data_IF_895431332374
#
_entry.id   IF_895431332374
#
_cell.length_a   1.000
_cell.length_b   1.000
_cell.length_c   1.000
_cell.angle_alpha   90.00
_cell.angle_beta   90.00
_cell.angle_gamma   90.00
#
_symmetry.space_group_name_H-M   'P 1'
#
loop_
_entity.id
_entity.type
_entity.pdbx_description
1 polymer ?
#
# COMPACT_ATOMS: atom_id res chain seq x y z
N UNK A 1 19.67 29.39 -22.11
CA UNK A 1 18.48 28.72 -23.14
C UNK A 1 18.14 27.86 -22.32
N UNK A 2 16.76 27.65 -21.41
CA UNK A 2 16.80 27.20 -20.36
C UNK A 2 15.23 25.86 -21.16
N UNK A 3 15.45 24.99 -21.25
CA UNK A 3 14.22 24.20 -21.94
C UNK A 3 13.64 23.67 -20.38
N UNK A 4 12.20 24.13 -20.70
CA UNK A 4 11.36 23.68 -19.68
C UNK A 4 10.32 22.72 -19.69
N UNK A 5 10.64 21.15 -19.74
CA UNK A 5 9.66 20.72 -19.70
C UNK A 5 8.31 20.15 -18.77
N UNK A 6 7.57 20.85 -19.72
CA UNK A 6 5.97 21.17 -19.23
C UNK A 6 5.64 19.64 -19.53
N UNK A 7 5.30 18.82 -18.24
CA UNK A 7 4.32 18.13 -17.78
C UNK A 7 2.73 17.79 -18.04
N UNK A 8 2.66 17.70 -19.10
CA UNK A 8 1.11 17.62 -19.37
C UNK A 8 0.08 16.46 -18.34
N UNK A 9 -0.40 16.83 -17.44
CA UNK A 9 -1.46 15.62 -16.46
C UNK A 9 -3.02 15.56 -17.28
N UNK A 10 -2.65 13.95 -17.13
CA UNK A 10 -4.12 13.57 -18.30
C UNK A 10 -4.60 13.06 -16.96
N UNK A 11 -5.94 13.36 -16.46
CA UNK A 11 -6.30 13.44 -15.47
C UNK A 11 -7.82 12.02 -16.07
N UNK A 12 -7.28 11.03 -15.83
CA UNK A 12 -8.11 9.84 -15.97
C UNK A 12 -7.53 8.66 -16.69
N UNK A 13 -7.55 7.97 -15.77
CA UNK A 13 -6.74 6.23 -15.68
C UNK A 13 -5.62 6.04 -15.99
N UNK A 14 -4.62 5.52 -15.80
CA UNK A 14 -4.58 4.57 -14.22
C UNK A 14 -4.71 6.15 -12.87
N UNK A 15 -5.01 5.33 -12.01
CA UNK A 15 -4.53 5.72 -10.91
C UNK A 15 -3.39 6.50 -10.81
N UNK A 16 -4.19 8.27 -10.03
CA UNK A 16 -2.66 9.17 -9.62
C UNK A 16 -1.16 8.85 -9.04
N UNK A 17 -0.15 8.78 -8.92
CA UNK A 17 0.62 8.84 -8.32
C UNK A 17 0.64 10.08 -7.33
N UNK A 18 -0.21 9.63 -6.56
CA UNK A 18 -0.79 10.43 -4.82
C UNK A 18 1.08 9.49 -4.26
N UNK A 19 1.61 10.37 -4.11
CA UNK A 19 3.05 9.71 -3.22
C UNK A 19 2.79 9.25 -2.37
N UNK A 20 3.64 7.70 -2.45
CA UNK A 20 3.16 6.86 -0.91
C UNK A 20 3.74 7.54 0.04
N UNK A 21 3.17 6.66 0.60
CA UNK A 21 3.78 7.14 2.43
C UNK A 21 5.20 7.37 2.03
N UNK A 22 5.03 8.74 3.01
CA UNK A 22 6.76 8.89 3.10
C UNK A 22 7.76 7.82 3.73
N UNK A 23 7.57 6.86 4.43
CA UNK A 23 8.05 5.98 5.16
C UNK A 23 8.21 4.60 3.64
N UNK A 24 7.43 4.47 3.13
CA UNK A 24 7.25 3.92 1.37
C UNK A 24 8.36 4.44 0.79
N UNK A 25 7.96 6.02 0.12
CA UNK A 25 8.75 6.43 -1.12
C UNK A 25 10.27 6.59 -0.51
N UNK A 26 10.86 6.42 1.00
CA UNK A 26 12.62 6.09 1.23
C UNK A 26 12.41 5.17 1.15
N UNK A 27 11.87 3.70 1.09
CA UNK A 27 11.98 2.33 1.06
C UNK A 27 12.09 2.02 -0.13
N UNK A 28 11.66 2.76 -1.10
CA UNK A 28 11.63 2.68 -2.60
C UNK A 28 12.40 3.52 -3.65
N UNK A 29 12.81 3.94 -2.73
CA UNK A 29 13.54 5.40 -3.44
C UNK A 29 14.64 4.87 -4.15
N UNK A 30 15.02 5.17 -5.16
CA UNK A 30 16.10 4.56 -6.17
C UNK A 30 16.09 2.91 -6.88
N UNK A 31 15.02 2.41 -6.83
CA UNK A 31 14.57 0.87 -7.40
C UNK A 31 13.71 1.43 -8.34
N UNK A 32 13.23 0.47 -9.67
CA UNK A 32 12.38 0.00 -10.17
C UNK A 32 11.32 0.07 -9.82
N UNK A 33 10.66 0.42 -8.62
CA UNK A 33 9.56 -0.20 -7.66
C UNK A 33 8.17 0.65 -8.55
N UNK A 34 7.60 -0.15 -9.27
CA UNK A 34 6.21 1.11 -9.26
C UNK A 34 4.69 1.24 -8.50
N UNK A 35 4.39 1.97 -8.05
CA UNK A 35 3.25 2.06 -7.17
C UNK A 35 1.84 3.11 -7.44
N UNK A 36 1.21 2.10 -7.57
CA UNK A 36 -0.52 2.36 -7.56
C UNK A 36 -1.37 2.27 -6.03
N UNK A 37 -1.92 3.82 -6.66
CA UNK A 37 -2.73 3.92 -5.14
C UNK A 37 -4.55 4.05 -5.72
N UNK A 38 -5.03 3.55 -4.80
CA UNK A 38 -6.51 3.95 -4.67
C UNK A 38 -7.00 4.42 -3.94
N UNK A 39 -7.30 5.82 -3.55
CA UNK A 39 -7.90 6.28 -2.44
C UNK A 39 -9.27 5.58 -2.15
N UNK A 40 -9.60 5.59 -0.49
CA UNK A 40 -10.95 4.86 -0.34
C UNK A 40 -12.26 6.30 0.19
N UNK A 41 -11.46 7.55 -0.24
CA UNK A 41 -11.85 8.61 0.46
C UNK A 41 -11.74 8.79 2.00
N UNK A 42 -11.89 9.72 2.44
CA UNK A 42 -11.86 10.25 3.76
C UNK A 42 -12.54 11.34 4.53
N UNK A 43 -12.97 11.74 5.44
CA UNK A 43 -13.52 13.41 5.68
C UNK A 43 -12.45 13.37 7.06
N UNK A 44 -12.39 12.45 8.02
CA UNK A 44 -11.73 13.21 8.99
C UNK A 44 -10.65 12.09 9.34
N UNK A 45 -10.64 10.61 9.11
CA UNK A 45 -10.47 9.65 8.93
C UNK A 45 -10.19 9.32 7.37
N UNK A 46 -8.88 8.66 6.78
CA UNK A 46 -8.49 8.42 5.13
C UNK A 46 -7.74 7.45 4.66
N UNK A 47 -8.53 6.36 3.84
CA UNK A 47 -8.37 5.22 3.77
C UNK A 47 -7.03 4.95 2.19
N UNK A 48 -6.56 4.86 2.43
CA UNK A 48 -5.62 4.29 0.97
C UNK A 48 -4.97 3.05 0.71
N UNK A 49 -5.42 2.33 -0.88
CA UNK A 49 -5.24 1.07 -1.22
C UNK A 49 -3.87 1.40 -1.91
N UNK A 50 -2.15 0.79 -1.35
CA UNK A 50 -1.37 0.97 -2.70
C UNK A 50 -1.14 -0.62 -2.77
N UNK A 51 -0.91 -0.98 -4.25
CA UNK A 51 0.15 -1.94 -4.95
C UNK A 51 1.40 -1.55 -5.24
N UNK A 52 1.95 -2.21 -4.75
CA UNK A 52 3.57 -1.74 -4.91
C UNK A 52 4.11 -3.13 -5.56
N UNK A 53 4.56 -2.56 -7.14
CA UNK A 53 5.20 -4.14 -7.92
C UNK A 53 6.65 -3.68 -8.02
N UNK A 54 7.39 -4.75 -7.15
CA UNK A 54 8.81 -4.48 -6.85
C UNK A 54 9.27 -5.81 -6.45
N UNK A 55 10.92 -5.81 -6.77
CA UNK A 55 11.77 -7.10 -6.24
C UNK A 55 11.19 -7.31 -4.49
N UNK A 56 11.08 -8.65 -3.95
CA UNK A 56 11.03 -9.06 -2.93
C UNK A 56 12.01 -8.81 -1.35
N UNK A 57 12.68 -8.07 -2.32
CA UNK A 57 14.06 -7.39 -1.24
C UNK A 57 13.43 -6.01 -0.82
N UNK A 58 13.16 -5.20 -2.18
CA UNK A 58 12.64 -4.07 -1.69
C UNK A 58 11.41 -3.98 -1.07
N UNK A 59 10.26 -5.17 -1.32
CA UNK A 59 9.06 -5.43 -0.45
C UNK A 59 9.70 -5.45 0.74
N UNK A 60 10.53 -6.19 1.07
CA UNK A 60 11.23 -6.70 3.14
C UNK A 60 11.53 -5.14 3.35
N UNK A 61 12.28 -4.31 2.30
CA UNK A 61 12.65 -3.22 3.31
C UNK A 61 11.32 -2.15 3.21
N UNK A 62 10.09 -2.16 2.46
CA UNK A 62 8.78 -1.36 2.81
C UNK A 62 8.19 -1.75 4.46
N UNK A 63 8.55 -3.37 4.42
CA UNK A 63 7.96 -4.18 5.56
C UNK A 63 8.24 -3.59 7.06
N UNK A 64 9.92 -3.71 6.80
CA UNK A 64 10.97 -3.00 7.74
C UNK A 64 10.31 -1.44 8.11
N UNK A 65 10.31 -0.48 6.86
CA UNK A 65 10.47 0.56 7.46
C UNK A 65 8.49 0.95 7.95
N UNK A 66 7.90 0.14 7.62
CA UNK A 66 6.37 0.44 8.45
C UNK A 66 6.83 -0.75 9.62
N UNK A 67 7.21 -0.79 10.23
CA UNK A 67 7.48 -1.61 11.36
C UNK A 67 6.31 -2.67 11.54
N UNK A 68 6.25 -3.19 10.56
CA UNK A 68 5.07 -4.60 10.33
C UNK A 68 5.61 -5.94 10.81
N UNK A 69 4.27 -6.68 11.60
CA UNK A 69 4.83 -7.84 12.03
C UNK A 69 4.15 -8.75 11.23
N UNK A 70 4.41 -10.06 10.94
CA UNK A 70 3.97 -10.92 10.38
C UNK A 70 2.70 -11.83 10.98
N UNK A 71 1.31 -11.26 10.30
CA UNK A 71 0.28 -11.73 10.65
C UNK A 71 -0.64 -13.16 10.41
N UNK A 72 -1.35 -13.58 10.82
CA UNK A 72 -1.84 -15.02 10.58
C UNK A 72 -3.49 -15.18 10.36
N UNK A 73 -3.93 -13.70 10.67
CA UNK A 73 -5.07 -13.53 10.46
C UNK A 73 -5.44 -11.81 9.28
N UNK A 74 -5.56 -11.94 8.21
CA UNK A 74 -6.35 -11.45 6.98
C UNK A 74 -7.69 -10.79 7.36
N UNK A 75 -8.00 -9.51 7.64
CA UNK A 75 -9.28 -8.87 7.70
C UNK A 75 -10.15 -9.35 6.56
N UNK A 76 -11.24 -10.23 6.34
CA UNK A 76 -12.30 -10.68 5.69
C UNK A 76 -12.69 -9.37 4.60
N UNK A 77 -13.13 -8.04 4.92
CA UNK A 77 -12.70 -6.65 4.04
C UNK A 77 -11.71 -6.73 3.23
N UNK A 78 -10.73 -7.31 3.85
CA UNK A 78 -9.48 -6.81 2.71
C UNK A 78 -9.60 -7.43 1.42
N UNK A 79 -10.36 -8.90 1.22
CA UNK A 79 -10.82 -9.40 -0.07
C UNK A 79 -11.47 -8.88 -1.05
N UNK A 80 -12.86 -7.75 -0.25
CA UNK A 80 -13.62 -7.02 -0.96
C UNK A 80 -13.45 -5.94 -1.10
N UNK A 81 -12.35 -5.10 -0.83
CA UNK A 81 -11.89 -3.80 -1.52
C UNK A 81 -12.06 -3.69 -2.73
N UNK A 82 -12.10 -2.54 -3.84
CA UNK A 82 -11.68 -2.44 -5.00
C UNK A 82 -9.85 -1.85 -4.71
N UNK A 83 -9.62 -1.75 -5.98
CA UNK A 83 -9.95 -1.62 -7.56
C UNK A 83 -9.77 -2.97 -7.74
N UNK A 84 -10.19 -3.39 -9.09
CA UNK A 84 -10.85 -4.62 -9.81
C UNK A 84 -9.18 -5.67 -9.62
N UNK A 85 -7.86 -4.93 -9.42
CA UNK A 85 -6.82 -5.82 -9.35
C UNK A 85 -6.26 -5.88 -8.14
N UNK A 86 -6.77 -5.59 -7.06
CA UNK A 86 -6.87 -6.05 -5.48
C UNK A 86 -7.38 -7.43 -5.62
N UNK A 87 -6.59 -8.51 -4.54
CA UNK A 87 -6.69 -9.20 -4.07
C UNK A 87 -7.47 -10.17 -3.94
N UNK A 88 -8.07 -10.88 -4.46
CA UNK A 88 -9.56 -11.94 -3.80
C UNK A 88 -9.67 -12.76 -3.15
N UNK A 89 -8.34 -13.50 -3.14
CA UNK A 89 -7.91 -14.96 -2.01
C UNK A 89 -6.27 -14.66 -1.95
N UNK A 90 -6.28 -15.33 -0.61
CA UNK A 90 -4.95 -15.88 -0.28
C UNK A 90 -4.49 -17.44 -0.99
N UNK A 91 -2.69 -16.67 -1.79
CA UNK A 91 -2.37 -17.88 -1.93
C UNK A 91 -1.68 -18.64 -1.21
N UNK A 92 -0.70 -20.04 -1.48
CA UNK A 92 0.32 -20.35 -0.15
C UNK A 92 1.23 -19.71 -0.31
N UNK A 93 1.70 -18.82 -1.17
CA UNK A 93 3.16 -18.25 -1.01
C UNK A 93 2.95 -16.70 -0.41
N UNK A 94 1.58 -16.50 0.00
CA UNK A 94 2.07 -14.93 -0.01
C UNK A 94 1.62 -15.07 1.87
N UNK A 95 2.02 -13.62 2.37
CA UNK A 95 2.81 -13.71 3.74
C UNK A 95 1.81 -11.91 3.68
N UNK A 96 0.98 -12.10 4.73
CA UNK A 96 0.55 -11.36 5.96
C UNK A 96 1.05 -10.57 6.89
N UNK A 97 1.43 -9.56 6.93
CA UNK A 97 1.84 -8.26 7.81
C UNK A 97 0.96 -7.02 8.30
N UNK A 98 1.46 -6.72 9.67
CA UNK A 98 0.34 -5.77 9.86
C UNK A 98 1.00 -4.87 11.09
N UNK A 99 0.84 -3.19 11.08
CA UNK A 99 1.29 -2.50 12.50
C UNK A 99 0.98 -3.06 13.70
N UNK A 100 1.50 -2.96 14.69
CA UNK A 100 0.91 -3.15 16.09
C UNK A 100 -0.45 -2.97 16.22
N UNK A 101 -1.01 -1.62 16.13
CA UNK A 101 -2.19 -1.18 16.45
C UNK A 101 -3.38 -1.50 15.47
N UNK A 102 -3.20 -1.95 14.50
CA UNK A 102 -4.22 -2.70 13.64
C UNK A 102 -5.21 -3.42 13.95
N UNK A 103 -5.80 -2.83 13.65
CA UNK A 103 -7.51 -2.94 14.08
C UNK A 103 -8.42 -3.70 12.82
N UNK A 104 -8.57 -4.68 12.75
CA UNK A 104 -9.52 -5.61 11.68
C UNK A 104 -10.73 -4.87 11.49
N UNK A 105 -11.41 -4.97 12.84
CA UNK A 105 -13.06 -4.24 12.71
C UNK A 105 -13.54 -3.21 13.09
N UNK A 106 -12.43 -2.27 14.38
CA UNK A 106 -12.39 -1.27 14.64
C UNK A 106 -11.58 0.03 14.04
N UNK A 107 -11.91 1.26 14.11
CA UNK A 107 -11.34 2.53 14.02
C UNK A 107 -9.74 2.20 14.38
N UNK A 108 -9.59 1.54 15.34
CA UNK A 108 -8.01 1.54 15.94
C UNK A 108 -7.91 2.87 16.19
N UNK A 109 -6.87 3.54 17.21
CA UNK A 109 -6.12 4.19 18.12
C UNK A 109 -5.62 5.45 16.81
N UNK A 110 -5.58 6.94 17.17
CA UNK A 110 -4.88 7.79 16.43
C UNK A 110 -3.69 7.63 15.75
N UNK A 111 -3.68 7.81 14.42
CA UNK A 111 -2.41 7.76 13.91
C UNK A 111 -2.66 6.60 12.69
N UNK A 112 -1.17 6.16 11.85
CA UNK A 112 -0.87 5.44 10.72
C UNK A 112 -1.30 4.06 11.30
N UNK A 113 -1.79 3.18 10.24
CA UNK A 113 -2.04 2.00 10.54
C UNK A 113 -1.95 1.33 8.98
N UNK A 114 -1.13 0.31 9.07
CA UNK A 114 -0.96 -0.44 7.84
C UNK A 114 -1.36 -2.22 7.91
N UNK A 115 -1.55 -2.51 6.90
CA UNK A 115 -1.86 -3.72 6.80
C UNK A 115 -1.36 -3.94 5.31
N UNK A 116 -0.26 -5.48 5.51
CA UNK A 116 0.45 -5.67 3.95
C UNK A 116 0.29 -7.26 3.76
N UNK A 117 -0.17 -7.09 2.33
CA UNK A 117 -0.05 -8.73 1.88
C UNK A 117 1.13 -8.82 0.85
N UNK A 118 2.13 -9.49 1.10
CA UNK A 118 3.24 -10.13 -0.17
C UNK A 118 2.87 -10.84 -0.76
N UNK A 119 2.98 -10.81 -2.24
CA UNK A 119 3.13 -12.01 -3.14
C UNK A 119 4.46 -11.82 -3.49
N UNK A 120 5.28 -12.97 -3.55
CA UNK A 120 6.36 -12.95 -3.66
C UNK A 120 6.84 -13.46 -5.22
N UNK A 121 5.80 -14.35 -5.34
CA UNK A 121 5.73 -15.12 -6.97
C UNK A 121 5.44 -13.73 -8.20
N UNK A 122 3.89 -12.86 -7.70
CA UNK A 122 4.23 -11.94 -8.47
C UNK A 122 4.76 -10.61 -8.25
N UNK A 123 5.95 -10.88 -7.62
CA UNK A 123 6.86 -9.39 -6.75
C UNK A 123 6.07 -8.26 -6.91
N UNK A 124 4.95 -8.37 -5.72
CA UNK A 124 3.98 -7.29 -5.39
C UNK A 124 3.57 -7.84 -4.12
N UNK A 125 3.27 -6.69 -3.73
CA UNK A 125 2.99 -6.18 -2.43
C UNK A 125 1.47 -5.19 -2.32
N UNK A 126 0.08 -5.80 -1.68
CA UNK A 126 -1.02 -4.70 -1.46
C UNK A 126 -0.76 -4.46 0.18
N UNK A 127 -0.90 -3.24 -0.23
CA UNK A 127 -1.17 -2.34 1.10
C UNK A 127 -2.13 -1.51 1.53
N UNK A 128 -3.26 -1.81 2.20
CA UNK A 128 -3.83 -1.11 3.16
C UNK A 128 -3.42 -0.06 4.32
N UNK A 129 -3.59 1.09 3.56
CA UNK A 129 -3.34 2.29 4.86
C UNK A 129 -4.64 2.58 5.56
N UNK A 130 -4.80 3.36 6.77
CA UNK A 130 -5.36 3.97 7.59
C UNK A 130 -4.83 4.86 8.18
N UNK A 131 -5.30 6.17 8.21
CA UNK A 131 -4.65 7.44 8.98
C UNK A 131 -5.65 7.68 9.24
N UNK A 132 -5.96 7.75 10.96
CA UNK A 132 -7.33 8.41 11.80
C UNK A 132 -6.88 9.57 12.55
N UNK A 133 -7.95 10.31 12.65
CA UNK A 133 -7.41 11.45 13.21
C UNK A 133 -8.41 12.03 14.32
#
# INVERSE_FOLDING_TARGET
>A
MALALGYAWMKGFPAIPSSPHPRIAKAIGGTDARTYVYSRGGFIDWEYLWRIDAEPTVIEEVIQALELRKSVTIPAQFWKMPPYYWPRSLSPEMKAFRSLNFSDDTRGADGAHFFLLHDPEKKRAYVWFRDNF
#
